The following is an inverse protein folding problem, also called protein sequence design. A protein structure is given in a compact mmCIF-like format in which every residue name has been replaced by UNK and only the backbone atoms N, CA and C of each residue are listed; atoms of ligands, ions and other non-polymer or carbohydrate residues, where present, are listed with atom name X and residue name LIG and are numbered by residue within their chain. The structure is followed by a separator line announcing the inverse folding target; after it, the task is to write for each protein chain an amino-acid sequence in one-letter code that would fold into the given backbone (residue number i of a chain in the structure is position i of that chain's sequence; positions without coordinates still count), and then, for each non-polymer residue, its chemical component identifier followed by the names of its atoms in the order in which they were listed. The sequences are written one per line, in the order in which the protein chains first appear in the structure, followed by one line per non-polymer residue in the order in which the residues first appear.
data_IF_581714485256
#
_entry.id   IF_581714485256
#
_cell.length_a   1.000
_cell.length_b   1.000
_cell.length_c   1.000
_cell.angle_alpha   90.00
_cell.angle_beta   90.00
_cell.angle_gamma   90.00
#
_symmetry.space_group_name_H-M   'P 1'
#
loop_
_entity.id
_entity.type
_entity.pdbx_description
1 polymer ?
#
# COMPACT_ATOMS: atom_id res chain seq x y z
N UNK A 1 45.33 20.14 21.34
CA UNK A 1 44.94 20.58 20.38
C UNK A 1 43.34 20.60 20.29
N UNK A 2 42.50 21.50 20.40
CA UNK A 2 41.36 21.48 20.70
C UNK A 2 40.84 22.01 19.11
N UNK A 3 40.29 21.28 18.21
CA UNK A 3 39.82 21.24 17.34
C UNK A 3 37.99 21.38 17.17
N UNK A 4 37.73 23.00 17.42
CA UNK A 4 36.03 23.50 17.23
C UNK A 4 36.56 23.08 15.39
N UNK A 5 35.28 22.53 15.24
CA UNK A 5 34.63 22.81 14.27
C UNK A 5 32.83 22.78 14.56
N UNK A 6 33.42 24.51 13.81
CA UNK A 6 31.84 25.30 13.37
C UNK A 6 30.80 24.58 12.59
N UNK A 7 29.61 23.61 12.73
CA UNK A 7 28.38 23.32 11.64
C UNK A 7 27.99 24.75 10.97
N UNK A 8 27.99 24.69 9.60
CA UNK A 8 27.30 25.36 8.88
C UNK A 8 26.00 24.98 8.28
N UNK A 9 24.84 25.72 9.17
CA UNK A 9 23.35 25.28 8.65
C UNK A 9 22.82 26.14 7.63
N UNK A 10 23.21 25.91 6.13
CA UNK A 10 22.26 26.38 5.21
C UNK A 10 20.84 25.70 5.06
N UNK A 11 19.58 26.53 5.67
CA UNK A 11 18.48 25.60 5.52
C UNK A 11 17.72 26.90 4.08
N UNK A 12 17.74 26.36 2.94
CA UNK A 12 16.63 26.98 2.18
C UNK A 12 15.52 25.74 2.06
N UNK A 13 14.55 26.68 2.29
CA UNK A 13 13.18 26.38 2.52
C UNK A 13 12.36 26.65 0.93
N UNK A 14 11.38 25.33 0.32
CA UNK A 14 11.05 25.89 -0.77
C UNK A 14 9.75 26.87 -0.72
N UNK A 15 9.72 27.84 -1.57
CA UNK A 15 8.40 28.42 -1.44
C UNK A 15 7.38 27.77 -2.19
N UNK A 16 5.97 28.08 -1.73
CA UNK A 16 4.67 27.44 -2.35
C UNK A 16 4.41 28.21 -2.92
N UNK A 17 3.73 27.86 -4.18
CA UNK A 17 3.42 28.68 -5.18
C UNK A 17 1.35 28.09 -4.61
N UNK A 18 0.27 29.02 -4.86
CA UNK A 18 -0.78 28.62 -4.30
C UNK A 18 -1.83 28.21 -5.95
N UNK A 19 -2.13 27.13 -5.98
CA UNK A 19 -3.26 26.15 -6.78
C UNK A 19 -4.00 27.20 -7.38
N UNK A 20 -4.13 27.26 -8.56
CA UNK A 20 -5.69 27.58 -9.71
C UNK A 20 -6.56 27.13 -8.97
N UNK A 21 -7.91 27.11 -8.75
CA UNK A 21 -9.23 26.53 -9.04
C UNK A 21 -9.97 26.50 -10.37
N UNK A 22 -10.33 25.14 -10.70
CA UNK A 22 -11.12 25.08 -12.26
C UNK A 22 -12.30 25.44 -12.04
N UNK A 23 -13.18 26.18 -12.90
CA UNK A 23 -14.35 26.84 -12.94
C UNK A 23 -15.57 25.60 -13.06
N UNK A 24 -16.68 25.69 -13.08
CA UNK A 24 -17.55 24.87 -12.73
C UNK A 24 -18.59 24.85 -14.17
N UNK A 25 -19.21 24.25 -14.36
CA UNK A 25 -20.26 23.63 -16.02
C UNK A 25 -21.45 24.20 -15.32
N UNK A 26 -22.04 24.79 -16.10
CA UNK A 26 -23.35 24.96 -16.21
C UNK A 26 -24.97 23.63 -16.00
N UNK A 27 -25.46 24.38 -15.12
CA UNK A 27 -26.69 23.71 -15.13
C UNK A 27 -27.86 23.58 -16.42
N UNK A 28 -28.10 22.04 -16.68
CA UNK A 28 -29.49 22.32 -17.72
C UNK A 28 -30.35 22.32 -16.83
N UNK A 29 -31.64 22.55 -18.02
CA UNK A 29 -33.01 23.26 -17.32
C UNK A 29 -33.91 22.03 -17.96
N UNK A 30 -34.63 21.56 -17.53
CA UNK A 30 -35.79 20.63 -18.15
C UNK A 30 -37.17 20.70 -17.26
N UNK A 31 -38.01 20.89 -17.47
CA UNK A 31 -39.14 20.81 -17.02
C UNK A 31 -40.35 20.50 -17.96
N UNK A 32 -41.10 19.26 -16.53
CA UNK A 32 -42.31 18.88 -17.17
C UNK A 32 -43.42 19.10 -18.23
N UNK A 33 -43.95 18.39 -18.91
CA UNK A 33 -44.97 18.18 -19.38
C UNK A 33 -45.84 16.94 -19.73
N UNK A 34 -47.27 16.86 -19.33
CA UNK A 34 -48.03 16.10 -18.85
C UNK A 34 -49.45 15.96 -20.32
N UNK A 35 -49.47 14.35 -20.11
CA UNK A 35 -51.33 14.24 -20.34
C UNK A 35 -50.97 12.79 -21.27
N UNK A 36 -51.89 11.72 -20.28
CA UNK A 36 -53.21 11.67 -19.68
C UNK A 36 -54.22 10.77 -20.67
N UNK A 37 -54.79 9.94 -20.14
CA UNK A 37 -56.09 8.96 -20.56
C UNK A 37 -55.83 7.31 -21.21
N UNK A 38 -56.59 6.51 -20.74
CA UNK A 38 -57.67 6.23 -20.33
C UNK A 38 -58.36 4.89 -20.43
N UNK A 39 -58.48 4.65 -19.18
CA UNK A 39 -58.95 2.79 -18.54
C UNK A 39 -59.48 1.37 -19.91
N UNK A 40 -60.53 0.71 -19.65
CA UNK A 40 -59.75 -0.15 -18.53
C UNK A 40 -59.66 -1.73 -19.23
N UNK A 41 -58.95 -2.86 -18.38
CA UNK A 41 -59.27 -4.71 -18.71
C UNK A 41 -58.10 -5.21 -18.34
N UNK A 42 -58.71 -6.09 -17.30
CA UNK A 42 -58.11 -7.44 -17.35
C UNK A 42 -56.89 -7.85 -16.66
N UNK A 43 -56.96 -8.10 -15.65
CA UNK A 43 -55.77 -9.00 -14.77
C UNK A 43 -55.80 -10.48 -14.89
N UNK A 44 -54.67 -10.79 -15.85
CA UNK A 44 -54.07 -11.71 -16.73
C UNK A 44 -52.30 -11.67 -15.39
N UNK A 45 -52.11 -12.72 -14.46
CA UNK A 45 -51.28 -13.04 -14.24
C UNK A 45 -50.40 -14.08 -14.67
N UNK A 46 -49.28 -12.99 -15.53
CA UNK A 46 -48.51 -14.18 -16.34
C UNK A 46 -47.56 -13.76 -15.25
N UNK A 47 -46.35 -15.56 -15.00
CA UNK A 47 -45.46 -15.12 -14.53
C UNK A 47 -44.20 -14.84 -15.26
N UNK A 48 -43.52 -13.59 -15.36
CA UNK A 48 -42.66 -12.83 -15.88
C UNK A 48 -41.68 -14.10 -15.68
N UNK A 49 -41.18 -15.10 -16.98
CA UNK A 49 -39.86 -15.29 -16.84
C UNK A 49 -38.63 -14.40 -16.48
N UNK A 50 -37.77 -14.71 -15.29
CA UNK A 50 -36.83 -13.26 -14.73
C UNK A 50 -35.57 -13.45 -15.72
N UNK A 51 -35.86 -14.37 -17.27
CA UNK A 51 -34.31 -14.34 -17.72
C UNK A 51 -34.55 -13.19 -19.15
N UNK A 52 -35.40 -12.43 -19.14
CA UNK A 52 -35.78 -10.96 -19.95
C UNK A 52 -35.32 -10.31 -19.63
N UNK A 53 -35.03 -9.81 -18.67
CA UNK A 53 -34.46 -8.22 -18.08
C UNK A 53 -32.63 -8.58 -17.73
N UNK A 54 -31.78 -8.98 -18.49
CA UNK A 54 -30.26 -9.01 -18.62
C UNK A 54 -30.22 -8.71 -20.17
N UNK A 55 -30.42 -7.22 -20.48
CA UNK A 55 -29.49 -6.38 -21.46
C UNK A 55 -28.15 -7.17 -21.28
N UNK A 56 -27.40 -7.29 -22.74
CA UNK A 56 -26.11 -7.62 -22.55
C UNK A 56 -25.62 -6.28 -22.17
N UNK A 57 -24.95 -6.69 -20.53
CA UNK A 57 -24.19 -5.27 -20.19
C UNK A 57 -22.47 -6.07 -20.39
N UNK A 58 -22.26 -5.67 -21.05
CA UNK A 58 -20.77 -6.09 -22.03
C UNK A 58 -19.77 -6.17 -20.72
N UNK A 59 -18.70 -6.75 -20.32
CA UNK A 59 -18.51 -7.30 -19.39
C UNK A 59 -17.31 -6.46 -19.08
N UNK A 60 -16.96 -5.32 -18.53
CA UNK A 60 -16.41 -4.63 -18.06
C UNK A 60 -16.03 -5.08 -16.22
N UNK A 61 -15.32 -5.92 -16.35
CA UNK A 61 -14.41 -6.48 -15.21
C UNK A 61 -14.18 -5.09 -14.24
N UNK A 62 -14.67 -4.51 -13.27
CA UNK A 62 -14.06 -3.68 -12.70
C UNK A 62 -13.62 -4.67 -11.21
N UNK A 63 -12.26 -5.43 -11.07
CA UNK A 63 -11.69 -5.52 -10.51
C UNK A 63 -11.42 -5.03 -9.36
N UNK A 64 -12.60 -5.28 -8.08
CA UNK A 64 -12.10 -4.50 -6.66
C UNK A 64 -10.99 -5.41 -6.35
N UNK A 65 -9.84 -4.86 -6.91
CA UNK A 65 -8.47 -5.80 -6.16
C UNK A 65 -8.99 -5.01 -4.51
N UNK A 66 -8.79 -6.42 -4.00
CA UNK A 66 -9.26 -6.31 -2.40
C UNK A 66 -7.42 -6.58 -1.91
N UNK A 67 -6.51 -5.52 -1.53
CA UNK A 67 -5.26 -5.58 -1.43
C UNK A 67 -5.09 -6.40 -0.54
N UNK A 68 -5.28 -6.90 -0.09
CA UNK A 68 -5.24 -8.41 1.11
C UNK A 68 -5.12 -9.80 0.37
N UNK A 69 -6.16 -9.78 -0.62
CA UNK A 69 -6.22 -10.99 -1.02
C UNK A 69 -4.54 -11.43 -1.73
N UNK A 70 -4.42 -9.99 -2.34
CA UNK A 70 -2.78 -10.55 -3.40
C UNK A 70 -1.67 -10.35 -2.07
N UNK A 71 -1.87 -9.61 -1.18
CA UNK A 71 -0.79 -9.52 0.12
C UNK A 71 -0.74 -11.12 0.37
N UNK A 72 -1.84 -11.86 0.81
CA UNK A 72 -1.97 -13.12 0.75
C UNK A 72 -0.81 -14.15 0.28
N UNK A 73 -1.48 -13.70 -0.90
CA UNK A 73 -0.61 -15.03 -2.30
C UNK A 73 0.85 -14.26 -2.10
N UNK A 74 1.61 -13.61 -1.48
CA UNK A 74 3.15 -13.75 -1.40
C UNK A 74 3.42 -14.05 -0.17
N UNK A 75 3.20 -13.58 0.77
CA UNK A 75 3.29 -14.46 2.33
C UNK A 75 3.35 -15.84 2.12
N UNK A 76 2.55 -16.46 1.49
CA UNK A 76 3.06 -18.12 1.32
C UNK A 76 4.14 -18.78 0.15
N UNK A 77 4.48 -17.81 -0.51
CA UNK A 77 5.70 -18.59 -0.68
C UNK A 77 7.25 -18.44 -0.54
N UNK A 78 7.68 -18.95 -0.81
CA UNK A 78 9.46 -19.17 -0.17
C UNK A 78 10.71 -18.49 -0.74
N UNK A 79 11.68 -17.90 0.05
CA UNK A 79 12.47 -17.54 -0.59
C UNK A 79 13.47 -18.37 -1.36
N UNK A 80 13.94 -17.87 -2.76
CA UNK A 80 14.64 -18.97 -3.53
C UNK A 80 15.70 -18.25 -3.49
N UNK A 81 17.07 -19.16 -3.97
CA UNK A 81 18.55 -18.52 -3.59
C UNK A 81 18.51 -18.16 -4.76
N UNK A 82 19.02 -16.84 -4.57
CA UNK A 82 19.36 -15.50 -5.83
C UNK A 82 20.98 -15.53 -6.17
N UNK A 83 20.76 -16.30 -7.39
CA UNK A 83 22.20 -15.73 -8.14
C UNK A 83 23.05 -14.06 -8.42
N UNK A 84 23.77 -13.93 -8.64
CA UNK A 84 24.28 -12.63 -8.35
C UNK A 84 24.80 -12.27 -9.78
N UNK A 85 24.04 -12.72 -10.94
CA UNK A 85 23.96 -12.35 -12.44
C UNK A 85 22.33 -12.52 -12.74
N UNK A 86 21.73 -12.63 -12.01
CA UNK A 86 20.40 -12.23 -12.16
C UNK A 86 19.98 -11.04 -12.16
N UNK A 87 19.48 -10.20 -12.94
CA UNK A 87 18.96 -9.08 -13.54
C UNK A 87 18.16 -8.33 -12.07
N UNK A 88 18.11 -7.10 -11.48
CA UNK A 88 17.40 -6.89 -10.42
C UNK A 88 15.90 -6.66 -11.34
N UNK A 89 14.51 -6.69 -10.39
CA UNK A 89 13.48 -6.42 -10.71
C UNK A 89 13.35 -4.59 -11.13
N UNK A 90 12.45 -5.11 -12.26
CA UNK A 90 12.51 -3.45 -13.23
C UNK A 90 11.43 -2.60 -12.16
N UNK A 91 11.52 -1.28 -12.28
CA UNK A 91 10.62 -0.82 -12.02
C UNK A 91 9.30 -0.14 -11.93
N UNK A 92 8.45 -1.05 -13.40
CA UNK A 92 7.54 -1.06 -13.10
C UNK A 92 6.95 -2.40 -13.13
N UNK A 93 7.75 -3.61 -12.58
CA UNK A 93 7.51 -4.83 -11.91
C UNK A 93 7.49 -4.57 -10.42
N UNK A 94 8.06 -3.38 -10.18
CA UNK A 94 8.38 -3.00 -8.84
C UNK A 94 6.96 -2.27 -8.11
N UNK A 95 6.35 -1.58 -9.25
CA UNK A 95 5.90 -0.94 -8.76
C UNK A 95 3.91 -1.52 -8.77
N UNK A 96 4.37 -2.39 -9.48
CA UNK A 96 2.93 -3.61 -9.51
C UNK A 96 3.04 -4.48 -7.83
N UNK A 97 4.31 -4.88 -7.63
CA UNK A 97 4.32 -5.63 -6.75
C UNK A 97 4.39 -5.05 -5.70
N UNK A 98 4.97 -3.80 -5.04
CA UNK A 98 4.55 -2.79 -4.08
C UNK A 98 2.94 -2.81 -3.50
N UNK A 99 2.30 -2.92 -4.63
CA UNK A 99 0.66 -2.82 -4.61
C UNK A 99 0.38 -3.95 -3.21
N UNK A 100 0.84 -4.80 -3.39
CA UNK A 100 0.82 -6.00 -3.26
C UNK A 100 0.86 -6.00 -1.39
N UNK A 101 1.95 -5.43 -0.92
CA UNK A 101 2.68 -5.66 0.52
C UNK A 101 1.81 -4.27 0.93
N UNK A 102 1.42 -4.47 2.16
CA UNK A 102 1.02 -3.46 2.56
C UNK A 102 1.41 -2.43 3.76
N UNK A 103 1.44 -0.83 3.27
CA UNK A 103 2.19 -0.02 4.06
C UNK A 103 3.88 0.12 3.87
N UNK A 104 4.22 -0.83 2.94
CA UNK A 104 5.35 -0.64 1.94
C UNK A 104 5.93 0.60 0.94
N UNK A 105 6.69 1.37 1.11
CA UNK A 105 6.63 2.54 -0.44
C UNK A 105 8.04 1.74 -0.72
N UNK A 106 8.36 2.10 -2.21
CA UNK A 106 9.35 2.22 -3.12
C UNK A 106 10.31 3.46 -3.31
N UNK A 107 11.31 2.98 -2.92
CA UNK A 107 12.57 4.10 -2.36
C UNK A 107 13.74 3.83 -2.91
N UNK A 108 13.79 5.10 -3.68
CA UNK A 108 15.14 5.11 -5.15
C UNK A 108 16.36 6.44 -4.33
N UNK A 109 17.47 5.24 -4.21
CA UNK A 109 18.58 6.12 -3.02
C UNK A 109 20.02 5.63 -4.12
N UNK A 110 21.09 6.29 -3.83
CA UNK A 110 22.22 5.80 -4.32
C UNK A 110 22.48 4.48 -3.59
N UNK A 111 22.40 3.55 -4.74
CA UNK A 111 22.65 2.40 -4.54
C UNK A 111 21.90 1.00 -5.02
N UNK A 112 20.34 1.85 -5.61
CA UNK A 112 19.40 0.93 -5.74
C UNK A 112 18.25 1.04 -5.46
N UNK A 113 17.22 0.39 -5.93
CA UNK A 113 15.76 0.51 -6.02
C UNK A 113 15.69 -0.38 -4.12
N UNK A 114 15.06 0.31 -3.55
CA UNK A 114 14.65 -0.52 -1.84
C UNK A 114 13.19 -0.35 -1.80
N UNK A 115 12.62 -1.65 -1.18
CA UNK A 115 11.40 -1.07 -0.34
C UNK A 115 11.53 -1.06 1.17
N UNK A 116 10.78 0.17 1.73
CA UNK A 116 10.27 0.55 3.07
C UNK A 116 9.67 0.78 3.69
N UNK A 117 9.39 -0.07 5.42
CA UNK A 117 8.02 0.64 5.76
C UNK A 117 8.54 1.05 7.42
N UNK A 118 7.69 1.63 7.33
CA UNK A 118 7.66 2.79 8.97
C UNK A 118 6.37 2.13 9.92
N UNK A 119 6.79 2.17 10.99
CA UNK A 119 6.06 2.07 11.76
C UNK A 119 5.89 2.90 13.13
N UNK A 120 4.90 3.99 13.30
CA UNK A 120 4.85 4.62 14.95
C UNK A 120 4.75 4.07 15.63
N UNK A 121 5.44 3.61 17.05
CA UNK A 121 4.80 2.89 17.81
C UNK A 121 4.43 3.62 19.40
N UNK A 122 3.98 3.17 20.38
CA UNK A 122 3.65 3.93 21.63
C UNK A 122 4.82 4.68 22.02
N UNK A 123 5.69 3.31 22.39
CA UNK A 123 6.97 3.88 22.99
C UNK A 123 8.48 3.03 22.64
N UNK A 124 9.37 3.29 23.36
CA UNK A 124 10.69 2.47 22.54
C UNK A 124 10.37 0.70 23.26
N UNK A 125 10.46 0.46 23.56
CA UNK A 125 9.83 -0.91 24.39
C UNK A 125 9.04 -1.71 23.64
N UNK A 126 7.79 -0.94 23.19
CA UNK A 126 6.98 -1.36 21.79
C UNK A 126 8.13 -1.55 20.75
N UNK A 127 8.89 -0.44 20.17
CA UNK A 127 9.95 -1.05 18.96
C UNK A 127 10.48 -1.90 19.69
N UNK A 128 11.65 -2.15 20.10
CA UNK A 128 12.03 -3.45 20.59
C UNK A 128 10.61 -4.82 20.45
N UNK A 129 9.72 -4.40 20.91
CA UNK A 129 9.26 -5.86 20.67
C UNK A 129 8.69 -6.21 19.13
N UNK A 130 8.51 -5.34 18.41
CA UNK A 130 8.48 -5.46 17.21
C UNK A 130 9.75 -5.86 15.67
N UNK A 131 10.45 -5.28 16.54
CA UNK A 131 12.15 -5.93 15.78
C UNK A 131 12.35 -7.52 16.57
N UNK A 132 11.95 -7.65 17.52
CA UNK A 132 11.83 -9.34 17.89
C UNK A 132 10.70 -10.48 17.25
N UNK A 133 9.74 -9.49 16.96
CA UNK A 133 9.01 -10.35 15.94
C UNK A 133 9.10 -10.49 14.66
N UNK A 134 9.73 -9.44 13.69
CA UNK A 134 10.15 -9.62 12.39
C UNK A 134 11.25 -10.44 12.68
N UNK A 135 12.31 -10.41 13.72
CA UNK A 135 13.61 -11.34 13.70
C UNK A 135 13.07 -12.93 13.70
N UNK A 136 11.91 -13.00 14.16
CA UNK A 136 11.47 -14.86 14.13
C UNK A 136 10.58 -14.99 13.08
N UNK A 137 10.12 -13.91 12.28
CA UNK A 137 9.61 -14.08 10.95
C UNK A 137 10.80 -14.77 9.67
N UNK A 138 11.92 -13.90 9.82
CA UNK A 138 12.90 -13.83 9.25
C UNK A 138 13.76 -15.02 9.51
N UNK A 139 13.97 -15.70 10.48
CA UNK A 139 15.00 -16.54 10.58
C UNK A 139 14.61 -17.50 9.78
N UNK A 140 13.52 -17.54 9.64
CA UNK A 140 12.88 -19.23 8.89
C UNK A 140 13.24 -18.91 7.09
N UNK A 141 13.59 -17.60 7.13
CA UNK A 141 13.49 -17.17 5.47
C UNK A 141 15.07 -17.00 5.12
N UNK A 142 15.75 -16.63 5.67
CA UNK A 142 17.72 -16.45 5.64
C UNK A 142 17.13 -15.02 4.93
N UNK A 143 16.26 -14.16 4.72
CA UNK A 143 16.57 -13.04 4.22
C UNK A 143 16.31 -12.32 5.12
N UNK A 144 17.50 -11.40 5.68
CA UNK A 144 17.24 -10.32 6.77
C UNK A 144 16.72 -8.73 6.01
N UNK A 145 16.25 -8.24 6.53
CA UNK A 145 15.58 -6.64 6.53
C UNK A 145 16.63 -5.59 7.48
N UNK A 146 17.18 -4.49 6.82
CA UNK A 146 17.79 -3.48 7.58
C UNK A 146 16.61 -2.86 8.32
N UNK A 147 16.81 -3.03 10.01
CA UNK A 147 15.93 -2.42 10.64
C UNK A 147 16.64 -1.33 11.20
N UNK A 148 15.96 -0.66 11.23
CA UNK A 148 16.26 1.28 12.09
C UNK A 148 15.46 1.17 13.67
N UNK A 149 15.67 1.41 14.68
CA UNK A 149 14.79 2.01 15.76
C UNK A 149 15.19 3.31 15.82
N UNK A 150 14.37 4.25 15.52
CA UNK A 150 14.52 5.72 15.73
C UNK A 150 13.77 6.32 16.49
N UNK A 151 14.20 7.11 17.26
CA UNK A 151 13.95 7.98 18.16
C UNK A 151 12.75 9.05 17.75
N UNK A 152 11.89 9.40 18.33
CA UNK A 152 11.87 8.07 19.93
C UNK A 152 10.61 7.21 20.41
N UNK A 153 9.67 6.90 19.24
CA UNK A 153 9.31 5.62 19.00
C UNK A 153 8.77 5.18 17.98
N UNK A 154 9.79 4.82 16.60
CA UNK A 154 9.57 4.42 15.34
C UNK A 154 10.41 3.48 15.07
N UNK A 155 9.84 2.50 14.41
CA UNK A 155 11.01 1.09 13.33
C UNK A 155 10.56 1.47 12.14
N UNK A 156 11.93 1.57 11.62
CA UNK A 156 11.79 1.30 9.55
C UNK A 156 12.71 0.33 9.90
N UNK A 157 12.06 -0.50 8.55
CA UNK A 157 12.96 -1.54 7.54
C UNK A 157 12.79 -1.35 6.55
N UNK A 158 13.76 -2.05 5.77
CA UNK A 158 14.13 -2.15 5.07
C UNK A 158 14.87 -3.33 4.11
N UNK A 159 14.62 -3.11 2.32
CA UNK A 159 14.61 -4.56 1.91
C UNK A 159 15.34 -4.69 0.58
N UNK A 160 16.39 -5.09 0.48
CA UNK A 160 16.85 -4.76 -1.01
C UNK A 160 18.26 -5.89 -0.91
N UNK A 161 18.36 -6.76 -2.43
CA UNK A 161 19.53 -7.25 -2.33
C UNK A 161 20.78 -6.83 -2.84
N UNK A 162 21.86 -6.65 -2.18
CA UNK A 162 23.07 -6.11 -2.71
C UNK A 162 23.57 -6.57 -3.13
N UNK A 163 23.76 -8.17 -3.25
CA UNK A 163 24.58 -8.55 -4.55
C UNK A 163 23.86 -8.18 -5.60
N UNK A 164 22.59 -7.91 -5.84
CA UNK A 164 22.24 -7.21 -7.08
C UNK A 164 22.24 -6.46 -7.31
N UNK A 165 22.32 -5.55 -6.52
CA UNK A 165 22.16 -3.65 -6.44
C UNK A 165 20.50 -3.20 -6.56
N UNK A 166 19.51 -4.11 -6.29
CA UNK A 166 18.46 -3.66 -5.97
C UNK A 166 17.58 -4.68 -5.59
N UNK A 167 16.35 -4.59 -6.52
CA UNK A 167 15.17 -5.94 -5.49
C UNK A 167 14.87 -7.05 -6.42
N UNK A 168 14.63 -7.98 -5.36
CA UNK A 168 14.46 -9.75 -5.90
C UNK A 168 12.96 -9.95 -5.55
N UNK A 169 12.23 -10.83 -6.02
CA UNK A 169 11.13 -11.23 -5.45
C UNK A 169 11.53 -12.17 -3.75
N UNK A 170 12.24 -11.83 -3.32
CA UNK A 170 12.29 -12.07 -1.90
C UNK A 170 12.41 -11.24 -1.10
N UNK A 171 12.44 -9.77 -1.48
CA UNK A 171 12.50 -8.45 -0.79
C UNK A 171 11.00 -8.48 -0.55
N UNK A 172 10.06 -8.78 -1.69
CA UNK A 172 8.95 -8.76 -1.59
C UNK A 172 7.86 -9.75 -0.52
N UNK A 173 8.12 -11.33 -0.55
CA UNK A 173 7.80 -12.28 0.17
C UNK A 173 7.99 -11.31 1.55
N UNK A 174 9.79 -11.40 1.72
CA UNK A 174 9.49 -10.77 3.24
C UNK A 174 8.59 -10.03 3.95
N UNK A 175 8.67 -8.77 2.91
CA UNK A 175 7.94 -7.72 2.82
C UNK A 175 6.53 -8.47 3.39
N UNK A 176 5.84 -9.69 1.90
CA UNK A 176 4.57 -9.82 2.65
C UNK A 176 4.52 -10.79 4.00
N UNK A 177 5.36 -11.37 4.47
CA UNK A 177 5.52 -11.94 5.76
C UNK A 177 5.40 -10.81 7.18
N UNK A 178 6.13 -9.94 6.98
CA UNK A 178 6.38 -8.93 7.97
C UNK A 178 4.22 -8.15 7.77
N UNK A 179 3.89 -7.74 7.27
CA UNK A 179 2.87 -7.44 7.19
C UNK A 179 1.68 -8.78 7.70
N UNK A 180 2.20 -9.43 7.92
CA UNK A 180 1.40 -10.11 8.83
C UNK A 180 1.58 -10.27 10.24
N UNK A 181 2.56 -9.58 10.50
CA UNK A 181 2.96 -9.68 12.20
C UNK A 181 1.55 -8.38 12.43
N UNK A 182 1.14 -9.07 13.50
CA UNK A 182 0.25 -7.94 14.59
C UNK A 182 0.85 -7.13 15.22
N UNK A 183 0.22 -5.66 15.13
CA UNK A 183 1.13 -4.37 15.49
C UNK A 183 0.18 -3.69 16.11
N UNK A 184 -1.06 -4.18 16.26
CA UNK A 184 -2.57 -3.44 17.00
C UNK A 184 -1.86 -2.98 18.42
N UNK A 185 -1.70 -4.14 19.27
CA UNK A 185 -1.12 -3.95 20.63
C UNK A 185 0.18 -2.72 20.84
N UNK A 186 1.26 -2.38 19.51
CA UNK A 186 2.34 -2.17 19.68
C UNK A 186 1.95 -0.31 19.19
N UNK A 187 1.18 0.27 18.58
CA UNK A 187 0.79 1.24 17.97
C UNK A 187 0.19 2.07 19.21
N UNK A 188 -0.08 3.82 19.34
CA UNK A 188 -0.49 4.38 20.00
C UNK A 188 -2.07 4.01 20.33
N UNK A 189 -2.50 4.25 21.26
CA UNK A 189 -3.90 4.05 21.52
C UNK A 189 -4.54 5.36 20.98
N UNK A 190 -5.28 5.45 20.65
CA UNK A 190 -6.12 6.76 19.82
C UNK A 190 -7.47 6.80 21.67
N UNK A 191 -7.34 7.65 22.16
CA UNK A 191 -8.66 8.27 22.78
C UNK A 191 -9.43 8.59 22.31
N UNK A 192 -10.80 7.04 22.87
CA UNK A 192 -11.83 8.02 22.27
C UNK A 192 -12.31 8.52 23.52
N UNK A 193 -12.99 10.05 22.74
CA UNK A 193 -13.66 10.36 24.05
C UNK A 193 -14.84 10.69 24.18
N UNK A 194 -15.70 9.82 24.78
CA UNK A 194 -16.97 9.75 24.95
C UNK A 194 -17.61 10.89 25.95
#
# INVERSE_FOLDING_TARGET
MAITGNLNLNLVLPVARPMACPPRAPTSLLARGRGASSSPSLLVTRAIDVNEFLGDFGNTEHKILIPTITALALSQQECAPVSPSQPPISLDDAQTLIRKVVGWRLVNEEGGLKIQCLWKLRDFKCGVELINRISKVVEALGHFPNIYLEQPNQVRAELWTASIGGLTMNDFIVAAKIDEIKTSDLVPRKRVWA
#
